data_IF_503654899725
#
_entry.id   IF_503654899725
#
_cell.length_a   1.000
_cell.length_b   1.000
_cell.length_c   1.000
_cell.angle_alpha   90.00
_cell.angle_beta   90.00
_cell.angle_gamma   90.00
#
_symmetry.space_group_name_H-M   'P 1'
#
loop_
_entity.id
_entity.type
_entity.pdbx_description
1 polymer ?
#
# COMPACT_ATOMS: atom_id res chain seq x y z
N UNK A 1 -14.09 -0.46 -20.78
CA UNK A 1 -14.90 0.08 -19.65
C UNK A 1 -14.16 1.16 -18.89
N UNK A 2 -15.13 1.64 -18.07
CA UNK A 2 -14.51 3.29 -17.43
C UNK A 2 -13.41 2.21 -16.28
N UNK A 3 -12.28 2.75 -15.89
CA UNK A 3 -11.11 2.86 -14.81
C UNK A 3 -12.54 3.44 -13.55
N UNK A 4 -11.99 2.78 -12.41
CA UNK A 4 -12.32 3.16 -11.25
C UNK A 4 -11.69 3.98 -10.47
N UNK A 5 -11.37 5.39 -10.15
CA UNK A 5 -10.19 6.47 -9.94
C UNK A 5 -10.65 6.25 -8.38
N UNK A 6 -9.73 6.04 -7.52
CA UNK A 6 -10.32 5.60 -5.69
C UNK A 6 -8.70 6.45 -5.21
N UNK A 7 -8.99 6.86 -3.86
CA UNK A 7 -8.21 7.96 -3.50
C UNK A 7 -8.12 7.14 -1.64
N UNK A 8 -6.84 7.12 -1.28
CA UNK A 8 -6.37 7.11 -0.12
C UNK A 8 -5.74 8.07 0.98
N UNK A 9 -6.14 8.47 1.98
CA UNK A 9 -5.47 9.70 2.64
C UNK A 9 -4.75 8.80 3.34
N UNK A 10 -3.29 9.26 3.69
CA UNK A 10 -2.69 8.30 4.53
C UNK A 10 -1.95 9.32 5.59
N UNK A 11 -1.34 9.31 7.14
CA UNK A 11 -0.58 10.02 7.62
C UNK A 11 0.93 9.87 8.05
N UNK A 12 1.02 9.10 6.93
CA UNK A 12 2.36 9.28 6.21
C UNK A 12 3.11 7.89 5.04
N UNK A 13 3.78 7.78 4.54
CA UNK A 13 4.16 6.65 3.71
C UNK A 13 5.36 6.09 3.99
N UNK A 14 6.01 4.89 3.90
CA UNK A 14 7.25 4.47 3.96
C UNK A 14 7.60 4.13 3.15
N UNK A 15 9.07 4.39 2.52
CA UNK A 15 9.73 3.73 1.36
C UNK A 15 10.44 2.29 1.96
N UNK A 16 11.59 1.69 1.19
CA UNK A 16 12.28 0.63 0.86
C UNK A 16 13.05 0.34 2.56
N UNK A 17 13.14 -0.44 3.49
CA UNK A 17 14.23 -0.65 4.44
C UNK A 17 15.06 -0.92 3.94
N UNK A 18 16.65 -0.47 4.85
CA UNK A 18 17.69 -1.07 4.44
C UNK A 18 17.95 -1.48 6.15
N UNK A 19 18.71 -3.02 6.52
CA UNK A 19 19.50 -3.38 7.11
C UNK A 19 20.76 -2.90 7.13
N UNK A 20 20.99 -2.29 8.09
CA UNK A 20 23.05 -2.45 7.76
C UNK A 20 23.54 -3.07 8.83
N UNK A 21 23.69 -3.87 7.55
CA UNK A 21 24.68 -5.47 7.74
C UNK A 21 25.55 -5.27 6.27
N UNK A 22 25.37 -4.60 5.32
CA UNK A 22 26.73 -4.16 4.58
C UNK A 22 27.12 -2.83 4.37
N UNK A 23 28.00 -2.39 4.60
CA UNK A 23 29.38 -0.96 4.90
C UNK A 23 28.74 0.18 3.30
N UNK A 24 28.29 1.04 3.50
CA UNK A 24 27.92 1.59 2.45
C UNK A 24 26.64 1.68 1.53
N UNK A 25 25.34 1.60 2.18
CA UNK A 25 24.34 2.32 1.27
C UNK A 25 23.44 3.07 1.71
N UNK A 26 23.43 4.14 1.17
CA UNK A 26 22.01 5.24 1.63
C UNK A 26 21.05 4.46 1.36
N UNK A 27 20.07 4.87 2.60
CA UNK A 27 18.61 4.62 2.47
C UNK A 27 18.07 5.03 1.60
N UNK A 28 17.49 4.50 0.19
CA UNK A 28 16.72 5.24 -0.88
C UNK A 28 15.38 4.91 -1.21
N UNK A 29 14.59 5.97 -1.12
CA UNK A 29 13.25 6.03 -1.75
C UNK A 29 13.15 5.36 -3.37
N UNK A 30 14.41 5.34 -3.85
CA UNK A 30 14.38 5.38 -5.37
C UNK A 30 13.72 3.93 -5.59
N UNK A 31 13.45 2.50 -5.05
CA UNK A 31 12.89 1.67 -5.54
C UNK A 31 11.08 1.73 -5.71
N UNK A 32 10.64 2.42 -5.26
CA UNK A 32 9.21 3.23 -4.83
C UNK A 32 8.70 4.77 -5.66
N UNK A 33 9.75 5.26 -5.14
CA UNK A 33 9.40 6.42 -5.49
C UNK A 33 9.77 6.98 -6.85
N UNK A 34 9.10 7.05 -8.14
CA UNK A 34 9.26 7.01 -9.43
C UNK A 34 8.39 8.42 -9.89
N UNK A 35 9.23 9.20 -9.78
CA UNK A 35 8.76 10.46 -10.66
C UNK A 35 8.31 10.12 -12.76
N UNK A 36 7.06 10.56 -12.73
CA UNK A 36 6.89 10.41 -14.08
C UNK A 36 5.73 11.16 -14.32
N UNK A 37 5.68 12.28 -15.34
CA UNK A 37 5.39 13.27 -16.11
C UNK A 37 4.60 13.88 -14.58
N UNK A 38 3.73 14.34 -14.69
CA UNK A 38 3.14 14.91 -13.45
C UNK A 38 2.87 14.16 -12.03
N UNK A 39 2.90 12.96 -12.19
CA UNK A 39 2.87 11.78 -11.12
C UNK A 39 4.09 10.97 -9.94
N UNK A 40 3.83 10.80 -9.10
CA UNK A 40 4.99 10.43 -8.42
C UNK A 40 4.13 9.02 -7.91
N UNK A 41 4.70 7.57 -8.13
CA UNK A 41 4.27 6.30 -8.15
C UNK A 41 5.31 6.44 -6.69
N UNK A 42 4.49 5.87 -5.70
CA UNK A 42 4.67 5.35 -4.47
C UNK A 42 4.09 4.50 -3.90
N UNK A 43 3.38 3.92 -4.74
CA UNK A 43 2.72 2.09 -3.74
C UNK A 43 2.59 1.17 -5.29
N UNK A 44 3.15 0.00 -5.28
CA UNK A 44 3.24 -0.98 -6.38
C UNK A 44 2.04 -1.36 -6.42
N UNK A 45 1.07 -1.70 -7.25
CA UNK A 45 0.12 -2.27 -7.65
C UNK A 45 -0.05 -3.62 -6.77
N UNK A 46 -0.05 -3.93 -6.83
CA UNK A 46 0.66 -5.73 -6.26
C UNK A 46 0.34 -5.53 -4.90
N UNK A 47 0.87 -4.50 -4.12
CA UNK A 47 0.67 -4.18 -2.59
C UNK A 47 -0.77 -3.69 -2.23
N UNK A 48 -1.05 -2.46 -2.89
CA UNK A 48 -2.70 -2.56 -2.83
C UNK A 48 -3.43 -3.24 -3.51
N UNK A 49 -3.44 -4.57 -3.98
CA UNK A 49 -3.91 -5.69 -4.56
C UNK A 49 -3.74 -6.84 -3.71
N UNK A 50 -2.82 -6.61 -2.54
CA UNK A 50 -2.77 -7.94 -1.79
C UNK A 50 -3.93 -6.81 -0.42
N UNK A 51 -3.91 -6.13 -0.72
CA UNK A 51 -4.59 -5.48 0.63
C UNK A 51 -6.12 -5.36 0.62
N UNK A 52 -6.43 -5.22 -0.77
CA UNK A 52 -7.93 -5.45 -1.07
C UNK A 52 -7.92 -7.12 -1.09
N UNK A 53 -7.07 -8.02 -1.38
CA UNK A 53 -7.62 -9.32 -1.08
C UNK A 53 -7.42 -9.92 -0.03
N UNK A 54 -6.84 -9.02 1.12
CA UNK A 54 -6.83 -9.60 2.49
C UNK A 54 -8.12 -9.27 3.17
N UNK A 55 -8.62 -7.80 2.49
CA UNK A 55 -9.97 -7.40 3.16
C UNK A 55 -11.09 -8.37 2.78
N UNK A 56 -11.08 -8.30 1.24
CA UNK A 56 -12.60 -9.71 1.00
C UNK A 56 -12.01 -10.94 1.44
N UNK A 57 -11.03 -11.46 1.94
CA UNK A 57 -10.87 -12.67 2.55
C UNK A 57 -11.50 -12.17 3.86
N UNK A 58 -11.27 -11.53 4.75
CA UNK A 58 -11.94 -11.06 5.87
C UNK A 58 -13.70 -10.79 5.96
N UNK A 59 -14.04 -10.43 4.56
CA UNK A 59 -15.27 -10.08 4.35
C UNK A 59 -16.18 -11.23 3.54
N UNK A 60 -15.18 -12.61 3.36
CA UNK A 60 -15.81 -13.89 3.06
C UNK A 60 -16.31 -13.39 1.50
N UNK A 61 -15.86 -12.77 0.73
CA UNK A 61 -15.98 -12.72 -0.37
C UNK A 61 -15.09 -13.39 -0.92
N UNK A 62 -15.60 -13.61 -2.61
CA UNK A 62 -14.33 -14.35 -3.69
C UNK A 62 -13.57 -13.88 -4.57
N UNK A 63 -12.59 -14.55 -3.79
CA UNK A 63 -11.07 -13.56 -4.37
C UNK A 63 -10.81 -13.55 -5.91
N UNK A 64 -11.22 -14.41 -6.43
CA UNK A 64 -11.17 -14.64 -8.11
C UNK A 64 -10.84 -13.61 -8.79
N UNK A 65 -11.92 -12.42 -8.25
CA UNK A 65 -11.71 -11.38 -9.44
C UNK A 65 -10.23 -10.87 -9.44
N UNK A 66 -9.82 -11.06 -8.03
CA UNK A 66 -8.06 -10.52 -8.36
C UNK A 66 -6.70 -11.79 -8.94
N UNK A 67 -7.54 -12.96 -9.60
CA UNK A 67 -6.80 -13.75 -9.93
C UNK A 67 -6.13 -14.50 -9.12
N UNK A 68 -5.59 -15.69 -9.42
CA UNK A 68 -4.88 -16.93 -8.33
C UNK A 68 -3.77 -16.35 -7.68
N UNK A 69 -3.49 -17.15 -6.31
CA UNK A 69 -2.43 -16.61 -5.71
C UNK A 69 -1.42 -17.71 -5.85
N UNK A 70 -0.17 -17.57 -5.57
CA UNK A 70 1.08 -18.16 -5.65
C UNK A 70 0.86 -19.99 -5.28
N UNK A 71 1.18 -20.80 -6.16
CA UNK A 71 0.94 -22.23 -5.74
C UNK A 71 -0.30 -22.78 -5.88
N UNK A 72 -1.56 -21.56 -6.47
CA UNK A 72 -3.00 -22.34 -7.18
C UNK A 72 -2.83 -22.32 -8.62
N UNK A 73 -3.34 -23.10 -9.21
CA UNK A 73 -3.88 -23.33 -10.89
C UNK A 73 -4.51 -21.81 -11.08
N UNK A 74 -3.08 -21.00 -12.18
CA UNK A 74 -2.89 -20.07 -12.88
C UNK A 74 -4.82 -19.56 -13.58
N UNK A 75 -4.88 -18.80 -12.82
CA UNK A 75 -6.17 -17.54 -12.76
C UNK A 75 -6.20 -16.23 -13.27
N UNK A 76 -6.45 -16.11 -14.50
CA UNK A 76 -6.28 -14.47 -14.92
C UNK A 76 -7.27 -13.78 -13.52
N UNK A 77 -6.83 -12.68 -13.82
CA UNK A 77 -7.87 -11.49 -12.74
C UNK A 77 -8.81 -10.91 -13.67
N UNK A 78 -10.23 -10.19 -12.99
CA UNK A 78 -10.52 -9.48 -13.84
C UNK A 78 -10.54 -7.90 -13.86
N UNK A 79 -9.62 -8.11 -13.04
CA UNK A 79 -9.42 -6.53 -12.61
C UNK A 79 -7.72 -6.08 -12.53
N UNK A 80 -7.46 -5.07 -13.07
CA UNK A 80 -5.85 -4.55 -12.87
C UNK A 80 -5.73 -3.54 -11.93
N UNK A 81 -5.30 -3.74 -10.75
CA UNK A 81 -4.62 -2.82 -10.25
C UNK A 81 -3.58 -1.92 -10.10
N UNK A 82 -3.48 -0.37 -10.50
CA UNK A 82 -2.93 0.24 -10.83
C UNK A 82 -1.56 0.65 -9.65
N UNK A 83 -0.82 1.36 -9.86
CA UNK A 83 -0.19 2.24 -8.86
C UNK A 83 -0.39 3.17 -8.31
N UNK A 84 0.14 3.31 -7.08
CA UNK A 84 -1.07 4.39 -6.06
C UNK A 84 0.15 5.41 -6.71
N UNK A 85 -0.34 6.78 -6.53
CA UNK A 85 0.52 8.03 -6.67
C UNK A 85 0.20 8.90 -5.84
N UNK A 86 1.33 9.92 -6.12
CA UNK A 86 0.69 11.20 -5.90
C UNK A 86 0.68 12.14 -6.71
N UNK A 87 0.65 13.46 -6.30
CA UNK A 87 0.46 14.60 -7.34
C UNK A 87 1.73 15.62 -7.56
N UNK A 88 1.55 15.80 -5.89
CA UNK A 88 2.04 16.91 -5.11
C UNK A 88 3.79 15.94 -4.72
N UNK A 89 4.89 16.78 -4.79
CA UNK A 89 5.85 16.45 -4.81
C UNK A 89 6.62 16.26 -2.86
N UNK A 90 6.69 15.50 -2.36
CA UNK A 90 6.54 15.87 -0.65
C UNK A 90 7.96 15.51 -0.21
N UNK A 91 8.50 16.45 1.06
CA UNK A 91 9.63 16.47 1.26
C UNK A 91 9.95 14.44 1.90
N UNK A 92 11.01 14.04 1.98
CA UNK A 92 11.13 12.72 2.35
C UNK A 92 12.38 12.94 3.60
N UNK A 93 11.92 12.01 4.51
CA UNK A 93 12.64 12.16 5.78
C UNK A 93 13.43 10.63 6.52
N UNK A 94 14.25 10.74 6.69
CA UNK A 94 15.16 9.38 7.26
C UNK A 94 14.80 9.52 9.00
N UNK A 95 14.03 8.01 9.16
CA UNK A 95 13.56 8.29 10.85
C UNK A 95 14.41 6.82 11.34
N UNK A 96 15.00 7.03 12.64
CA UNK A 96 15.73 6.08 12.62
C UNK A 96 15.01 5.48 14.13
N UNK A 97 15.58 4.32 14.33
CA UNK A 97 14.53 3.12 15.42
C UNK A 97 15.87 3.09 16.09
N UNK A 98 16.03 2.04 17.21
CA UNK A 98 16.38 1.31 18.00
C UNK A 98 15.59 0.06 18.24
N UNK A 99 16.19 -0.92 18.67
CA UNK A 99 15.59 -2.04 19.80
C UNK A 99 16.52 -1.79 21.02
N UNK A 100 15.71 -2.02 22.08
CA UNK A 100 16.27 -2.30 23.46
C UNK A 100 16.01 -3.30 23.88
N UNK A 101 17.20 -4.01 24.23
CA UNK A 101 17.28 -5.53 25.51
C UNK A 101 16.28 -4.92 26.85
N UNK A 102 15.13 -5.45 26.95
CA UNK A 102 14.02 -5.92 27.73
C UNK A 102 14.99 -5.90 29.26
N UNK A 103 15.61 -6.82 29.75
CA UNK A 103 16.57 -7.56 30.86
C UNK A 103 17.56 -6.00 30.96
N UNK A 104 18.58 -5.81 29.93
CA UNK A 104 19.35 -4.57 30.33
C UNK A 104 19.23 -3.27 30.62
N UNK A 105 17.70 -3.08 29.48
CA UNK A 105 17.65 -1.95 29.67
C UNK A 105 18.81 -0.93 28.62
N UNK A 106 20.06 -1.60 27.92
CA UNK A 106 20.05 -1.00 27.19
C UNK A 106 19.99 -1.47 25.65
N UNK A 107 20.67 0.01 24.65
CA UNK A 107 20.82 -0.59 23.01
C UNK A 107 21.26 -1.97 22.59
N UNK A 108 20.26 -3.08 21.75
CA UNK A 108 21.39 -3.89 21.18
C UNK A 108 22.36 -3.66 20.52
N UNK A 109 23.36 -3.91 20.42
CA UNK A 109 24.61 -3.87 19.80
C UNK A 109 24.14 -4.44 18.17
N UNK A 110 24.49 -3.34 16.84
CA UNK A 110 23.59 -3.56 15.46
C UNK A 110 21.98 -3.28 15.50
N UNK A 111 21.76 -2.58 16.65
CA UNK A 111 20.04 -2.61 16.15
C UNK A 111 19.62 -1.49 15.75
N UNK A 112 20.39 -0.57 15.01
CA UNK A 112 20.72 0.51 14.78
C UNK A 112 19.71 0.91 13.32
N UNK A 113 18.45 1.29 13.44
CA UNK A 113 17.73 0.85 12.29
C UNK A 113 17.04 1.98 11.82
N UNK A 114 17.41 2.17 9.90
CA UNK A 114 17.03 3.95 9.51
C UNK A 114 16.12 3.32 8.23
N UNK A 115 15.05 4.21 8.21
CA UNK A 115 13.81 4.00 7.24
C UNK A 115 13.52 5.79 6.72
N UNK A 116 13.01 5.75 5.25
CA UNK A 116 13.37 6.72 4.69
C UNK A 116 11.39 6.47 4.32
N UNK A 117 11.10 8.01 4.91
CA UNK A 117 9.43 8.37 5.30
C UNK A 117 9.28 9.40 4.26
N UNK A 118 7.74 9.66 3.60
CA UNK A 118 7.02 10.67 3.32
C UNK A 118 6.18 10.97 4.53
N UNK A 119 6.32 12.39 5.27
CA UNK A 119 5.76 12.53 6.23
C UNK A 119 4.64 13.28 6.13
N UNK A 120 3.45 13.89 7.26
CA UNK A 120 2.33 14.11 6.87
C UNK A 120 1.30 13.86 5.90
N UNK A 121 0.38 14.67 5.93
CA UNK A 121 -0.90 14.16 5.04
C UNK A 121 -0.95 13.89 3.15
N UNK A 122 -0.66 12.73 2.62
CA UNK A 122 -1.01 12.24 1.26
C UNK A 122 -2.07 11.66 1.05
N UNK A 123 -2.42 12.30 -0.03
CA UNK A 123 -3.69 11.82 -0.73
C UNK A 123 -2.88 11.42 -1.79
N UNK A 124 -3.24 9.54 -2.24
CA UNK A 124 -2.93 8.15 -3.01
C UNK A 124 -3.98 8.16 -3.49
N UNK A 125 -3.85 8.06 -4.95
CA UNK A 125 -4.98 7.86 -5.87
C UNK A 125 -4.21 6.57 -6.76
N UNK A 126 -5.19 5.52 -6.91
CA UNK A 126 -4.94 4.56 -8.02
C UNK A 126 -6.15 4.66 -8.56
N UNK A 127 -5.83 3.27 -9.76
CA UNK A 127 -6.51 3.00 -10.64
C UNK A 127 -7.40 1.34 -10.90
N UNK A 128 -8.48 1.27 -9.99
CA UNK A 128 -9.04 -0.03 -11.08
C UNK A 128 -9.85 -0.12 -12.27
N UNK A 129 -8.76 -0.61 -13.25
CA UNK A 129 -9.25 -1.02 -14.17
C UNK A 129 -9.98 -2.86 -14.78
N UNK A 130 -11.15 -2.81 -14.80
CA UNK A 130 -11.85 -3.92 -14.94
C UNK A 130 -11.71 -4.60 -16.24
N UNK A 131 -11.06 -5.44 -16.51
CA UNK A 131 -11.00 -6.63 -17.91
C UNK A 131 -11.80 -6.87 -18.41
N UNK A 132 -13.23 -7.37 -17.47
CA UNK A 132 -14.45 -7.92 -18.25
C UNK A 132 -15.47 -7.07 -17.47
N UNK A 133 -16.84 -6.98 -17.23
CA UNK A 133 -18.14 -6.68 -16.61
C UNK A 133 -17.71 -7.42 -15.49
N UNK A 134 -17.39 -7.11 -14.41
CA UNK A 134 -18.16 -7.10 -12.96
C UNK A 134 -19.63 -8.04 -12.33
N UNK A 135 -20.01 -8.44 -11.91
CA UNK A 135 -21.08 -8.86 -11.39
C UNK A 135 -21.37 -8.05 -10.28
N UNK A 136 -22.81 -7.93 -9.82
CA UNK A 136 -23.25 -7.11 -8.67
C UNK A 136 -22.51 -7.24 -7.53
N UNK A 137 -22.26 -8.93 -7.64
CA UNK A 137 -21.97 -9.11 -6.08
C UNK A 137 -20.22 -9.10 -6.37
N UNK A 138 -19.80 -9.02 -6.83
CA UNK A 138 -18.24 -8.89 -7.56
C UNK A 138 -17.68 -7.72 -7.08
N UNK A 139 -18.40 -6.34 -7.91
CA UNK A 139 -18.69 -4.98 -7.37
C UNK A 139 -19.01 -4.70 -6.01
N UNK A 140 -19.85 -5.66 -5.05
CA UNK A 140 -19.99 -4.67 -4.28
C UNK A 140 -19.08 -5.31 -2.94
N UNK A 141 -18.30 -6.71 -3.28
CA UNK A 141 -17.16 -7.12 -2.64
C UNK A 141 -16.21 -6.23 -2.60
N UNK A 142 -15.72 -5.78 -3.89
CA UNK A 142 -14.60 -5.16 -3.63
C UNK A 142 -14.77 -3.45 -3.19
N UNK A 143 -16.07 -3.01 -3.50
CA UNK A 143 -16.34 -2.21 -3.08
C UNK A 143 -16.04 -1.94 -1.17
N UNK A 144 -16.90 -3.12 -0.54
CA UNK A 144 -16.74 -2.86 0.61
C UNK A 144 -15.18 -3.55 0.96
N UNK A 145 -14.65 -4.51 0.37
CA UNK A 145 -13.16 -4.40 0.26
C UNK A 145 -11.97 -2.78 0.38
N UNK A 146 -12.61 -1.72 -0.42
CA UNK A 146 -11.54 -0.84 -0.52
C UNK A 146 -12.45 0.33 0.74
N UNK A 147 -13.28 -0.11 1.12
CA UNK A 147 -13.51 1.02 2.32
C UNK A 147 -12.95 -0.01 3.51
N UNK A 148 -12.84 -0.79 3.39
CA UNK A 148 -11.97 -1.61 5.15
C UNK A 148 -10.46 -0.92 4.80
N UNK A 149 -10.07 -0.89 3.84
CA UNK A 149 -8.56 0.05 3.90
C UNK A 149 -8.36 0.91 4.98
N UNK A 150 -9.57 1.67 5.03
CA UNK A 150 -9.52 2.94 6.31
C UNK A 150 -9.37 2.22 7.48
N UNK A 151 -9.45 0.89 8.02
CA UNK A 151 -8.69 0.28 9.20
C UNK A 151 -7.14 -0.45 9.00
N UNK A 152 -7.10 -0.20 7.72
CA UNK A 152 -5.71 -0.67 7.46
C UNK A 152 -4.94 -0.04 7.07
N UNK A 153 -3.48 -0.41 7.39
CA UNK A 153 -2.14 0.04 7.11
C UNK A 153 -1.23 -0.59 5.78
N UNK A 154 -1.08 0.40 5.15
CA UNK A 154 -0.19 0.34 3.52
C UNK A 154 1.48 -0.13 3.83
N UNK A 155 1.74 -1.33 3.48
CA UNK A 155 3.17 -1.71 3.63
C UNK A 155 3.62 -2.04 5.12
N UNK A 156 5.12 -2.17 4.93
CA UNK A 156 5.20 -2.58 6.71
C UNK A 156 5.44 -1.00 7.59
N UNK A 157 4.90 -1.86 8.85
CA UNK A 157 5.36 -0.91 10.24
C UNK A 157 4.18 -0.01 10.74
N UNK A 158 3.26 -0.55 10.34
CA UNK A 158 1.51 -0.36 10.85
C UNK A 158 1.16 -0.05 12.64
N UNK A 159 2.10 -1.32 13.17
CA UNK A 159 2.30 -1.33 14.37
C UNK A 159 3.27 -0.04 15.21
N UNK A 160 4.09 0.56 14.34
CA UNK A 160 5.06 2.01 14.66
C UNK A 160 4.41 3.02 13.91
N UNK A 161 3.25 2.83 13.85
CA UNK A 161 2.44 4.04 12.72
C UNK A 161 2.86 4.56 11.89
N UNK A 162 3.24 3.81 10.94
CA UNK A 162 2.98 3.76 9.38
C UNK A 162 2.35 3.48 8.39
N UNK A 163 1.74 4.61 7.75
CA UNK A 163 1.35 3.71 6.59
C UNK A 163 -0.31 3.53 7.22
N UNK A 164 -1.03 4.03 8.37
CA UNK A 164 -2.10 4.11 8.46
C UNK A 164 -2.99 4.83 7.49
N UNK A 165 -4.21 4.42 6.41
CA UNK A 165 -5.12 4.64 5.85
C UNK A 165 -6.10 5.34 7.22
N UNK A 166 -6.82 6.83 6.78
CA UNK A 166 -7.39 7.40 7.61
C UNK A 166 -9.00 8.05 6.58
N UNK A 167 -8.72 7.69 5.20
CA UNK A 167 -9.97 7.82 4.69
C UNK A 167 -9.90 7.70 3.34
N UNK A 168 -11.14 6.91 3.02
CA UNK A 168 -10.61 6.63 1.68
C UNK A 168 -12.19 7.12 0.83
N UNK A 169 -12.20 7.42 -0.42
CA UNK A 169 -12.94 7.92 -1.10
C UNK A 169 -12.80 7.19 -2.56
N UNK A 170 -14.10 6.34 -3.17
CA UNK A 170 -14.05 5.72 -3.93
C UNK A 170 -14.46 6.42 -5.19
N UNK A 171 -14.33 6.19 -6.41
CA UNK A 171 -15.43 6.15 -8.52
C UNK A 171 -16.85 5.90 -7.31
N UNK A 172 -17.39 7.49 -7.94
CA UNK A 172 -18.80 6.87 -8.14
C UNK A 172 -19.44 5.77 -9.16
N UNK A 173 -18.90 5.30 -9.87
CA UNK A 173 -18.93 4.07 -10.53
C UNK A 173 -19.19 3.03 -9.77
N UNK A 174 -18.34 2.92 -8.64
CA UNK A 174 -18.52 1.58 -7.62
C UNK A 174 -19.71 1.78 -6.44
N UNK A 175 -20.48 3.46 -6.74
CA UNK A 175 -21.42 3.35 -5.55
C UNK A 175 -22.57 3.17 -5.95
N UNK A 176 -22.77 3.01 -7.24
CA UNK A 176 -23.92 3.28 -8.34
C UNK A 176 -23.96 1.59 -8.74
#
# INVERSE_FOLDING_TARGET
MKAYENVLKVYNLRGHTNNTSIDNYDVDLRAIFIKYDNKIYVIPGSSIKGLIRKNMKVLDCDTSILGSEFGEKSIMSKVVVGWGYITEEKKKKVRYGIKVNKELGIVEKGALFSYEIIPGDIEIRFDIIPLVDLTKDERECLKKALLLMKYSTIGWGGSKGIGIVEEVKLDDALLS
#
